data_IF_450162361291
#
_entry.id   IF_450162361291
#
_cell.length_a   1.000
_cell.length_b   1.000
_cell.length_c   1.000
_cell.angle_alpha   90.00
_cell.angle_beta   90.00
_cell.angle_gamma   90.00
#
_symmetry.space_group_name_H-M   'P 1'
#
loop_
_entity.id
_entity.type
_entity.pdbx_description
1 polymer ?
#
# COMPACT_ATOMS: atom_id res chain seq x y z
N UNK A 1 -5.64 -8.87 -11.63
CA UNK A 1 -5.53 -8.91 -12.76
C UNK A 1 -4.27 -9.12 -12.80
N UNK A 2 -3.68 -9.68 -14.35
CA UNK A 2 -1.89 -9.77 -13.92
C UNK A 2 -1.21 -8.95 -13.86
N UNK A 3 -1.84 -7.42 -14.78
CA UNK A 3 -0.95 -6.36 -14.29
C UNK A 3 -0.98 -5.10 -13.52
N UNK A 4 -2.27 -5.68 -11.99
CA UNK A 4 -2.00 -5.23 -10.81
C UNK A 4 -0.72 -5.68 -10.14
N UNK A 5 -0.11 -7.09 -10.47
CA UNK A 5 0.80 -7.46 -9.73
C UNK A 5 1.70 -6.40 -9.68
N UNK A 6 2.00 -6.00 -11.12
CA UNK A 6 2.70 -5.76 -11.79
C UNK A 6 2.80 -4.06 -11.55
N UNK A 7 1.85 -3.41 -11.23
CA UNK A 7 1.60 -2.07 -10.97
C UNK A 7 1.91 -1.55 -9.30
N UNK A 8 1.88 -2.85 -8.59
CA UNK A 8 2.04 -2.99 -7.08
C UNK A 8 3.74 -2.89 -7.12
N UNK A 9 4.41 -3.58 -7.92
CA UNK A 9 5.80 -4.09 -7.76
C UNK A 9 6.60 -2.89 -8.18
N UNK A 10 5.84 -1.95 -9.03
CA UNK A 10 6.36 -0.52 -9.36
C UNK A 10 6.14 0.76 -8.63
N UNK A 11 5.18 0.59 -8.20
CA UNK A 11 4.81 1.56 -6.85
C UNK A 11 5.82 1.04 -5.52
N UNK A 12 6.14 -0.12 -5.82
CA UNK A 12 6.73 -0.54 -3.87
C UNK A 12 8.69 0.01 -4.67
N UNK A 13 9.11 -0.20 -5.96
CA UNK A 13 9.87 -0.22 -6.64
C UNK A 13 10.47 1.47 -6.43
N UNK A 14 9.42 2.05 -7.20
CA UNK A 14 9.63 3.58 -7.66
C UNK A 14 9.52 4.34 -5.95
N UNK A 15 8.93 4.20 -4.81
CA UNK A 15 8.99 4.39 -3.39
C UNK A 15 9.85 4.48 -2.40
N UNK A 16 10.88 3.41 -2.62
CA UNK A 16 12.12 2.74 -2.34
C UNK A 16 13.40 1.84 -2.92
N UNK A 17 13.22 3.22 -4.69
CA UNK A 17 14.35 2.65 -5.09
C UNK A 17 15.94 2.14 -5.01
N UNK A 18 16.42 2.98 -3.90
CA UNK A 18 17.49 2.78 -3.47
C UNK A 18 17.98 1.63 -2.51
N UNK A 19 16.81 0.91 -2.13
CA UNK A 19 16.66 -0.28 -1.20
C UNK A 19 16.76 -1.43 -2.24
N UNK A 20 17.08 -2.53 -1.88
CA UNK A 20 17.49 -3.67 -2.37
C UNK A 20 16.14 -4.23 -1.91
N UNK A 21 15.26 -5.05 -2.73
CA UNK A 21 13.94 -5.61 -2.34
C UNK A 21 13.83 -6.48 -1.47
N UNK A 22 15.36 -7.46 -1.74
CA UNK A 22 15.60 -8.46 -0.64
C UNK A 22 15.93 -8.16 0.96
N UNK A 23 15.50 -6.88 1.22
CA UNK A 23 15.70 -6.21 2.23
C UNK A 23 14.69 -5.77 2.49
N UNK A 24 13.62 -5.88 2.05
CA UNK A 24 12.30 -4.86 2.04
C UNK A 24 11.21 -5.68 2.56
N UNK A 25 10.64 -5.44 3.69
CA UNK A 25 8.86 -6.02 4.35
C UNK A 25 8.13 -4.90 3.03
N UNK A 26 7.63 -6.05 2.33
CA UNK A 26 6.17 -5.33 1.39
C UNK A 26 4.91 -4.78 2.57
N UNK A 27 4.27 -4.44 2.88
CA UNK A 27 2.86 -4.44 3.22
C UNK A 27 1.87 -3.86 1.73
N UNK A 28 1.11 -4.91 1.74
CA UNK A 28 -0.17 -4.21 1.01
C UNK A 28 -1.50 -4.08 2.05
N UNK A 29 -1.95 -2.98 1.84
CA UNK A 29 -2.76 -2.74 2.80
C UNK A 29 -4.18 -2.06 2.15
N UNK A 30 -4.97 -3.08 2.62
CA UNK A 30 -6.30 -2.89 2.45
C UNK A 30 -7.37 -2.50 3.93
N UNK A 31 -8.87 -2.13 3.41
CA UNK A 31 -9.47 -1.57 4.72
C UNK A 31 -10.08 -2.94 5.44
N UNK A 32 -10.51 -3.82 4.89
CA UNK A 32 -10.78 -5.33 5.76
C UNK A 32 -12.24 -4.91 6.18
N UNK A 33 -13.24 -5.52 6.62
CA UNK A 33 -14.74 -5.94 7.08
C UNK A 33 -15.23 -6.43 5.93
N UNK A 34 -16.93 -6.81 5.99
CA UNK A 34 -18.15 -7.30 5.28
C UNK A 34 -18.66 -6.21 4.29
N UNK A 35 -18.34 -5.22 4.77
CA UNK A 35 -18.57 -4.38 3.74
C UNK A 35 -17.90 -4.43 2.25
N UNK A 36 -16.82 -4.87 2.04
CA UNK A 36 -15.72 -5.34 1.39
C UNK A 36 -14.73 -6.47 0.68
N UNK A 37 -15.67 -7.19 1.67
CA UNK A 37 -15.07 -8.27 1.59
C UNK A 37 -14.17 -8.72 0.15
N UNK A 38 -14.03 -8.24 -0.72
CA UNK A 38 -13.76 -8.61 -2.01
C UNK A 38 -12.37 -7.49 -2.12
N UNK A 39 -12.07 -6.45 -0.99
CA UNK A 39 -11.15 -5.89 -1.64
C UNK A 39 -10.06 -6.71 -0.33
N UNK A 40 -9.87 -7.20 0.72
CA UNK A 40 -9.82 -7.98 1.23
C UNK A 40 -9.07 -9.31 0.82
N UNK A 41 -10.05 -9.48 -0.04
CA UNK A 41 -9.35 -11.25 -0.72
C UNK A 41 -9.01 -10.81 -1.90
N UNK A 42 -8.77 -9.26 -2.66
CA UNK A 42 -7.92 -8.95 -3.53
C UNK A 42 -6.80 -8.78 -3.17
N UNK A 43 -6.33 -8.03 -2.26
CA UNK A 43 -5.02 -7.73 -1.63
C UNK A 43 -4.56 -8.51 -0.93
N UNK A 44 -5.53 -9.70 -0.50
CA UNK A 44 -4.80 -10.93 -0.38
C UNK A 44 -4.25 -11.88 -0.97
N UNK A 45 -4.46 -12.23 -1.82
CA UNK A 45 -4.69 -12.84 -3.75
C UNK A 45 -3.15 -12.24 -4.45
N UNK A 46 -3.31 -10.63 -4.36
CA UNK A 46 -1.89 -9.90 -4.86
C UNK A 46 -1.04 -10.28 -4.43
N UNK A 47 -1.18 -9.84 -2.82
CA UNK A 47 0.39 -10.18 -1.83
C UNK A 47 0.74 -11.91 -1.95
N UNK A 48 -0.24 -12.42 -1.97
CA UNK A 48 0.43 -14.27 -2.30
C UNK A 48 1.08 -14.55 -3.55
N UNK A 49 0.67 -13.56 -4.79
CA UNK A 49 1.44 -13.44 -6.22
C UNK A 49 2.78 -13.09 -5.91
N UNK A 50 2.74 -11.57 -5.51
CA UNK A 50 3.83 -10.95 -5.05
C UNK A 50 4.87 -11.62 -4.68
N UNK A 51 4.64 -12.55 -2.97
CA UNK A 51 5.25 -13.32 -2.71
C UNK A 51 6.23 -14.71 -2.97
N UNK A 52 5.63 -15.45 -3.93
CA UNK A 52 5.71 -16.25 -4.53
C UNK A 52 6.66 -15.83 -5.99
N UNK A 53 7.32 -15.03 -6.37
CA UNK A 53 8.29 -14.09 -7.19
C UNK A 53 9.69 -14.25 -6.03
N UNK A 54 9.57 -14.17 -4.85
CA UNK A 54 10.92 -14.16 -4.34
C UNK A 54 11.94 -13.22 -3.66
N UNK A 55 11.02 -11.93 -4.42
CA UNK A 55 12.22 -10.58 -4.41
C UNK A 55 11.93 -9.99 -3.58
N UNK A 56 11.44 -9.77 -1.93
CA UNK A 56 10.85 -9.27 -1.27
C UNK A 56 11.38 -10.29 -0.04
N UNK A 57 12.26 -9.42 1.14
CA UNK A 57 12.37 -10.41 2.09
C UNK A 57 10.93 -10.92 3.18
N UNK A 58 10.15 -10.05 2.86
CA UNK A 58 9.02 -10.58 3.32
C UNK A 58 7.51 -9.66 2.48
N UNK A 59 6.49 -10.49 2.50
CA UNK A 59 4.81 -9.74 1.70
C UNK A 59 4.13 -10.17 2.57
N UNK A 60 3.24 -9.06 2.86
CA UNK A 60 2.58 -9.00 4.11
C UNK A 60 0.99 -8.79 3.17
N UNK A 61 -0.29 -9.32 3.64
CA UNK A 61 -1.16 -8.35 2.99
C UNK A 61 -1.83 -8.03 4.69
N UNK A 62 -2.07 -6.02 5.25
CA UNK A 62 -2.52 -5.90 6.59
C UNK A 62 -3.58 -5.28 6.02
N UNK A 63 -4.82 -4.97 7.12
CA UNK A 63 -6.02 -4.61 7.14
C UNK A 63 -5.68 -3.36 8.32
N UNK A 64 -6.98 -2.34 7.66
CA UNK A 64 -7.13 -1.52 8.74
C UNK A 64 -7.89 -1.67 10.51
N UNK A 65 -8.78 -2.64 10.25
CA UNK A 65 -10.06 -3.04 11.10
C UNK A 65 -10.36 -4.55 11.37
N UNK A 66 -9.32 -5.18 10.47
CA UNK A 66 -9.51 -6.41 10.52
C UNK A 66 -7.88 -6.91 11.10
N UNK A 67 -7.55 -8.47 11.93
CA UNK A 67 -6.32 -8.94 11.91
C UNK A 67 -6.12 -9.56 10.18
N UNK A 68 -4.63 -9.82 9.55
CA UNK A 68 -3.72 -8.78 10.31
C UNK A 68 -3.85 -7.04 10.03
N UNK A 69 -3.35 -6.55 11.79
CA UNK A 69 -4.04 -5.36 11.43
C UNK A 69 -2.19 -4.38 11.22
N UNK A 70 -2.43 -3.31 10.13
CA UNK A 70 -1.92 -2.32 9.74
C UNK A 70 -1.10 -1.82 11.18
N UNK A 71 -1.54 -1.64 12.29
CA UNK A 71 -0.89 -0.79 13.42
C UNK A 71 0.01 -2.37 14.24
N UNK A 72 -0.32 -3.15 13.88
CA UNK A 72 0.40 -4.10 14.44
C UNK A 72 1.88 -4.02 13.16
N UNK A 73 2.44 -3.10 12.05
CA UNK A 73 3.08 -3.42 11.05
C UNK A 73 4.79 -3.81 11.76
N UNK A 74 5.25 -3.05 12.99
CA UNK A 74 5.93 -3.26 13.77
C UNK A 74 6.23 -4.83 14.12
N UNK A 75 5.53 -5.53 14.62
CA UNK A 75 5.36 -6.74 15.19
C UNK A 75 5.79 -7.19 14.11
N UNK A 76 5.16 -7.37 12.55
CA UNK A 76 4.72 -8.37 11.30
C UNK A 76 5.97 -8.55 10.45
N UNK A 77 6.31 -6.81 10.48
CA UNK A 77 7.45 -6.49 9.45
C UNK A 77 9.01 -7.13 10.19
N UNK A 78 9.42 -7.59 9.50
CA UNK A 78 10.85 -8.62 9.78
C UNK A 78 12.14 -7.75 9.67
N UNK A 79 12.02 -6.90 8.83
CA UNK A 79 13.07 -5.98 7.99
C UNK A 79 13.25 -4.34 9.08
N UNK A 80 14.34 -3.72 8.75
CA UNK A 80 14.28 -2.38 9.05
C UNK A 80 13.70 -1.79 7.88
N UNK A 81 13.86 -1.86 6.84
CA UNK A 81 13.30 -1.22 5.35
C UNK A 81 11.37 -1.72 5.18
N UNK A 82 10.84 -0.80 4.91
CA UNK A 82 9.29 -1.35 5.59
C UNK A 82 8.46 -0.75 4.35
N UNK A 83 8.25 -1.00 3.17
CA UNK A 83 7.23 -0.49 2.29
C UNK A 83 6.21 -0.99 2.00
N UNK A 84 5.08 0.17 2.31
CA UNK A 84 3.56 0.23 2.48
C UNK A 84 2.81 0.97 1.06
N UNK A 85 2.24 -0.08 0.41
CA UNK A 85 1.59 -0.06 -0.79
C UNK A 85 -0.38 -0.08 -0.25
N UNK A 86 -0.75 1.26 -0.19
CA UNK A 86 -2.43 0.94 0.25
C UNK A 86 -3.34 0.41 -1.79
N UNK A 87 -3.87 -0.24 -0.94
CA UNK A 87 -4.71 -1.17 -2.43
C UNK A 87 -6.22 -0.69 -2.17
N UNK A 88 -6.04 0.68 -2.84
CA UNK A 88 -7.32 1.58 -3.08
C UNK A 88 -7.32 2.42 -4.25
N UNK A 89 -8.70 2.23 -4.75
CA UNK A 89 -9.16 3.24 -6.19
C UNK A 89 -8.68 4.29 -6.62
N UNK A 90 -8.53 5.01 -5.14
CA UNK A 90 -8.07 6.71 -4.72
C UNK A 90 -7.59 6.86 -3.71
N UNK A 91 -6.21 8.29 -3.61
CA UNK A 91 -6.29 8.50 -2.55
C UNK A 91 -7.22 9.38 -1.58
N UNK A 92 -7.53 8.97 -0.48
CA UNK A 92 -8.73 9.80 0.34
C UNK A 92 -8.32 10.11 1.61
N UNK A 93 -8.76 10.42 2.38
CA UNK A 93 -8.48 10.71 4.23
C UNK A 93 -8.20 9.61 4.79
N UNK A 94 -8.77 7.93 4.22
CA UNK A 94 -7.42 6.58 4.41
C UNK A 94 -6.56 7.15 4.14
N UNK A 95 -5.93 7.52 3.09
CA UNK A 95 -4.95 7.57 2.93
C UNK A 95 -3.74 8.48 2.96
N UNK A 96 -4.42 9.17 3.37
CA UNK A 96 -4.04 10.79 4.20
C UNK A 96 -3.95 11.19 5.37
N UNK A 97 -4.75 10.48 6.33
CA UNK A 97 -4.80 10.80 7.57
C UNK A 97 -4.65 9.49 8.57
N UNK A 98 -5.83 8.23 8.08
CA UNK A 98 -5.82 7.10 8.82
C UNK A 98 -5.06 6.35 9.04
N UNK A 99 -4.28 5.52 7.89
CA UNK A 99 -3.52 4.59 7.36
C UNK A 99 -2.17 5.08 8.34
N UNK A 100 -1.75 6.64 7.88
CA UNK A 100 -0.20 7.14 8.11
C UNK A 100 -0.29 7.21 9.95
N UNK A 101 -1.97 7.63 10.80
CA UNK A 101 -1.79 7.64 12.03
C UNK A 101 -1.57 5.86 12.37
N UNK A 102 -2.01 4.99 11.89
CA UNK A 102 -1.54 3.85 12.31
C UNK A 102 -0.33 3.21 12.40
N UNK A 103 0.42 3.97 11.26
CA UNK A 103 1.77 3.65 11.21
C UNK A 103 2.45 4.03 11.97
N UNK A 104 2.06 5.10 12.28
CA UNK A 104 2.80 5.98 13.54
C UNK A 104 3.27 7.23 12.61
N UNK A 105 3.35 7.91 11.66
CA UNK A 105 3.73 8.97 10.72
C UNK A 105 3.40 9.84 11.53
N UNK A 106 4.18 11.25 12.22
CA UNK A 106 4.38 11.69 13.34
C UNK A 106 3.11 13.60 12.51
N UNK A 107 2.88 13.08 11.12
CA UNK A 107 2.56 14.33 10.43
C UNK A 107 0.84 13.91 9.81
N UNK A 108 0.44 12.56 10.05
CA UNK A 108 -0.80 11.97 9.84
C UNK A 108 -1.89 12.85 10.20
N UNK A 109 -1.33 13.47 11.10
CA UNK A 109 -2.89 14.80 11.59
C UNK A 109 -2.23 15.97 11.74
N UNK A 110 -2.61 16.05 10.12
CA UNK A 110 -1.95 17.95 10.08
C UNK A 110 -3.07 18.61 10.76
N UNK A 111 -2.48 19.57 11.63
CA UNK A 111 -3.29 20.29 12.50
C UNK A 111 -3.86 21.36 11.97
N UNK A 112 -3.32 21.47 10.56
CA UNK A 112 -3.81 22.75 9.39
C UNK A 112 -5.02 21.62 8.40
N UNK A 113 -6.06 22.17 8.08
CA UNK A 113 -6.69 21.23 6.76
C UNK A 113 -6.36 22.16 5.60
N UNK A 114 -4.95 22.18 5.47
CA UNK A 114 -4.45 22.77 3.88
C UNK A 114 -4.21 21.83 2.92
N UNK A 115 -5.02 22.04 2.09
CA UNK A 115 -4.87 20.79 0.71
C UNK A 115 -3.30 20.74 0.26
N UNK A 116 -2.38 21.45 0.24
CA UNK A 116 -1.11 21.20 0.38
C UNK A 116 -0.18 19.78 0.53
N UNK A 117 -1.13 20.38 2.42
CA UNK A 117 -0.15 18.78 3.21
C UNK A 117 -0.44 17.46 3.19
N UNK A 118 -1.41 17.05 2.00
CA UNK A 118 -2.38 15.92 1.78
C UNK A 118 -1.22 15.21 0.83
N UNK A 119 -0.37 16.08 -0.02
CA UNK A 119 0.23 15.19 -1.18
C UNK A 119 1.76 14.71 -0.48
N UNK A 120 2.36 15.73 0.69
CA UNK A 120 3.55 15.83 1.18
C UNK A 120 4.06 14.68 1.95
N UNK A 121 2.74 13.15 2.15
CA UNK A 121 3.23 12.96 3.19
C UNK A 121 4.11 11.78 2.31
N UNK A 122 3.42 11.61 0.88
CA UNK A 122 3.87 10.68 -0.08
C UNK A 122 5.51 11.20 -0.25
N UNK A 123 6.12 12.31 -0.14
CA UNK A 123 7.29 12.99 -0.45
C UNK A 123 8.45 13.14 0.41
N UNK A 124 8.22 12.85 1.30
CA UNK A 124 8.69 12.56 2.97
C UNK A 124 9.10 11.63 3.22
N UNK A 125 9.69 10.66 2.06
CA UNK A 125 10.58 9.32 2.52
C UNK A 125 11.88 8.87 2.57
N UNK A 126 12.18 8.18 3.32
CA UNK A 126 11.37 7.58 4.35
C UNK A 126 11.26 7.96 5.83
N UNK A 127 9.87 7.65 6.03
CA UNK A 127 9.58 8.09 7.52
C UNK A 127 10.43 7.27 8.59
N UNK A 128 11.05 7.99 9.43
CA UNK A 128 12.33 7.11 10.09
C UNK A 128 11.45 7.20 11.54
N UNK A 129 10.78 6.26 12.06
CA UNK A 129 10.22 5.41 12.88
C UNK A 129 10.92 4.56 14.21
N UNK A 130 11.38 4.98 15.15
CA UNK A 130 12.48 4.04 16.16
C UNK A 130 13.40 4.04 15.06
N UNK A 131 13.92 2.74 14.69
CA UNK A 131 15.16 1.90 14.35
C UNK A 131 14.90 1.70 12.81
N UNK A 132 13.33 1.73 12.46
CA UNK A 132 12.66 1.58 11.20
C UNK A 132 12.68 2.93 10.18
N UNK A 133 13.24 2.39 8.51
CA UNK A 133 12.60 3.12 7.65
C UNK A 133 11.32 2.71 7.00
N UNK A 134 10.49 3.66 7.03
CA UNK A 134 8.93 3.25 6.15
C UNK A 134 9.21 4.13 5.35
N UNK A 135 8.86 3.40 4.05
CA UNK A 135 8.13 3.88 2.75
C UNK A 135 6.52 4.02 2.74
N UNK A 136 5.85 5.08 2.49
CA UNK A 136 4.52 5.42 2.39
C UNK A 136 4.11 5.54 0.62
N UNK A 137 4.11 4.69 0.27
CA UNK A 137 3.49 5.25 -1.37
C UNK A 137 1.88 5.57 -1.02
N UNK A 138 1.36 6.40 -2.45
CA UNK A 138 0.26 6.38 -2.62
C UNK A 138 -0.11 5.36 -3.29
N UNK A 139 -1.37 4.89 -2.89
CA UNK A 139 -2.59 4.22 -3.11
C UNK A 139 -2.78 3.94 -4.74
N UNK A 140 -2.71 2.20 -4.92
CA UNK A 140 -2.22 1.78 -5.94
C UNK A 140 -3.34 2.32 -7.19
N UNK A 141 -4.44 2.68 -6.96
CA UNK A 141 -5.65 3.64 -8.08
C UNK A 141 -5.07 4.91 -8.66
N UNK A 142 -3.99 5.52 -8.18
CA UNK A 142 -3.37 7.04 -8.73
C UNK A 142 -2.36 6.38 -9.89
N UNK A 143 -1.90 4.62 -9.78
CA UNK A 143 -1.13 4.18 -11.06
C UNK A 143 -1.69 4.52 -12.00
N UNK A 144 -0.44 5.30 -13.02
CA UNK A 144 -1.40 5.35 -14.37
C UNK A 144 -2.17 4.01 -15.43
N UNK A 145 -1.13 3.21 -15.22
CA UNK A 145 -1.67 2.22 -15.52
C UNK A 145 -3.04 1.09 -14.84
N UNK A 146 -3.54 1.75 -13.72
CA UNK A 146 -4.89 1.26 -13.45
C UNK A 146 -6.16 1.74 -14.46
N UNK A 147 -5.70 2.63 -15.25
CA UNK A 147 -6.83 3.60 -15.98
C UNK A 147 -6.69 2.14 -17.15
N UNK A 148 -5.79 1.24 -17.59
CA UNK A 148 -5.85 0.32 -18.29
C UNK A 148 -6.67 -1.09 -17.84
N UNK A 149 -6.54 -1.27 -17.00
CA UNK A 149 -7.04 -2.50 -16.04
C UNK A 149 -8.62 -1.80 -16.27
N UNK A 150 -9.13 -0.58 -15.73
CA UNK A 150 -10.42 -0.71 -15.79
C UNK A 150 -11.11 -0.34 -17.48
N UNK A 151 -10.10 -0.26 -18.25
CA UNK A 151 -10.74 -0.34 -19.58
C UNK A 151 -11.11 -1.67 -20.13
N UNK A 152 -10.08 -2.46 -19.48
CA UNK A 152 -10.06 -4.21 -20.11
C UNK A 152 -11.46 -5.08 -19.25
N UNK A 153 -11.37 -4.27 -18.06
CA UNK A 153 -12.76 -4.68 -17.13
C UNK A 153 -14.13 -4.38 -17.86
N UNK A 154 -13.81 -2.92 -18.26
CA UNK A 154 -15.62 -2.73 -18.73
C UNK A 154 -15.38 -3.26 -19.97
N UNK A 155 -14.78 -3.47 -21.07
CA UNK A 155 -14.85 -4.43 -22.07
C UNK A 155 -15.15 -5.62 -21.85
N UNK A 156 -14.50 -6.12 -21.34
CA UNK A 156 -15.22 -7.69 -20.61
C UNK A 156 -16.34 -8.01 -20.43
N UNK A 157 -17.18 -6.58 -19.30
CA UNK A 157 -18.20 -6.78 -19.01
C UNK A 157 -19.36 -6.66 -20.21
N UNK A 158 -18.58 -5.75 -20.77
CA UNK A 158 -19.50 -5.11 -22.06
C UNK A 158 -19.81 -6.38 -23.20
N UNK A 159 -19.19 -7.63 -23.20
CA UNK A 159 -18.92 -8.97 -23.75
C UNK A 159 -20.32 -10.01 -23.37
N UNK A 160 -20.41 -9.82 -22.10
CA UNK A 160 -21.54 -10.49 -21.47
C UNK A 160 -22.70 -10.06 -21.53
#
# INVERSE_FOLDING_TARGET
HPLMTDLLLRRAHEIAGDVPESEVSLLIVAHGTDLNENSAAAAKREAEKIRSLGKYAAVLNVYMEEPPLVSDWRKLAKTQNVVVVPFFISDGLHSYEDIPGLLGIANGRSVTGSRGARGEIFRHNPHMIDDRSLFYAPSIGTEPGVADIIIEQAEKSARV
#
